data_IF_698625535746
#
_entry.id   IF_698625535746
#
_cell.length_a   1.000
_cell.length_b   1.000
_cell.length_c   1.000
_cell.angle_alpha   90.00
_cell.angle_beta   90.00
_cell.angle_gamma   90.00
#
_symmetry.space_group_name_H-M   'P 1'
#
loop_
_entity.id
_entity.type
_entity.pdbx_description
1 polymer ?
#
# COMPACT_ATOMS: atom_id res chain seq x y z
N UNK A 1 9.92 -7.98 -5.97
CA UNK A 1 10.92 -7.70 -5.05
C UNK A 1 11.65 -7.34 -5.77
N UNK A 2 13.14 -6.04 -5.00
CA UNK A 2 13.86 -5.63 -6.11
C UNK A 2 15.29 -6.09 -4.75
N UNK A 3 16.47 -6.52 -5.70
CA UNK A 3 17.86 -6.49 -4.75
C UNK A 3 17.90 -5.78 -4.56
N UNK A 4 19.04 -5.55 -3.47
CA UNK A 4 19.69 -4.33 -2.95
C UNK A 4 20.95 -4.49 -2.17
N UNK A 5 22.13 -3.42 -2.90
CA UNK A 5 23.43 -3.98 -2.15
C UNK A 5 24.13 -4.58 -3.60
N UNK A 6 25.87 -4.62 -3.28
CA UNK A 6 26.69 -4.53 -4.46
C UNK A 6 26.36 -6.06 -5.02
N UNK A 7 25.85 -7.08 -4.19
CA UNK A 7 25.74 -8.53 -4.29
C UNK A 7 23.94 -8.91 -4.15
N UNK A 8 23.29 -7.93 -4.36
CA UNK A 8 21.58 -7.91 -4.06
C UNK A 8 21.22 -8.69 -2.71
N UNK A 9 22.23 -9.00 -1.76
CA UNK A 9 22.33 -9.65 -0.73
C UNK A 9 20.74 -9.30 0.12
N UNK A 10 20.37 -8.24 -0.11
CA UNK A 10 18.96 -7.70 0.94
C UNK A 10 17.79 -7.25 -0.45
N UNK A 11 16.59 -8.17 0.20
CA UNK A 11 15.35 -8.15 -1.02
C UNK A 11 14.23 -7.44 -0.07
N UNK A 12 14.01 -6.24 -1.00
CA UNK A 12 13.16 -4.86 -0.73
C UNK A 12 11.28 -5.57 -1.35
N UNK A 13 10.34 -5.18 -0.61
CA UNK A 13 9.54 -6.10 -0.79
C UNK A 13 8.82 -4.75 -1.68
N UNK A 14 7.52 -4.45 -2.31
CA UNK A 14 7.01 -3.10 -2.21
C UNK A 14 5.86 -3.92 -2.77
N UNK A 15 5.20 -2.91 -2.48
CA UNK A 15 3.28 -2.86 -3.36
C UNK A 15 3.00 -1.32 -4.51
N UNK A 16 2.90 -1.78 -5.70
CA UNK A 16 2.86 -0.50 -6.48
C UNK A 16 0.98 -0.93 -6.97
N UNK A 17 0.69 0.52 -6.83
CA UNK A 17 -0.75 0.71 -7.28
C UNK A 17 -0.96 1.79 -7.84
N UNK A 18 -1.34 1.71 -9.18
CA UNK A 18 -1.73 2.68 -10.16
C UNK A 18 -2.50 4.22 -9.86
N UNK A 19 -2.30 5.03 -10.08
CA UNK A 19 -3.06 6.22 -9.52
C UNK A 19 -4.66 5.70 -10.28
N UNK A 20 -5.89 6.09 -9.74
CA UNK A 20 -7.22 5.15 -9.89
C UNK A 20 -7.61 6.57 -10.67
N UNK A 21 -6.81 7.47 -11.01
CA UNK A 21 -7.28 8.77 -12.12
C UNK A 21 -7.02 8.84 -13.33
N UNK A 22 -5.74 9.04 -13.41
CA UNK A 22 -4.60 9.27 -14.94
C UNK A 22 -2.97 8.68 -14.60
N UNK A 23 -3.07 7.59 -14.48
CA UNK A 23 -1.48 6.76 -14.52
C UNK A 23 -0.42 7.31 -14.91
N UNK A 24 -0.65 7.85 -15.86
CA UNK A 24 0.00 8.28 -17.02
C UNK A 24 0.93 9.55 -16.99
N UNK A 25 -0.43 10.63 -16.37
CA UNK A 25 0.06 11.73 -16.01
C UNK A 25 -0.08 12.60 -14.27
N UNK A 26 -0.44 11.17 -13.31
CA UNK A 26 -0.06 11.34 -11.81
C UNK A 26 1.31 11.10 -11.37
N UNK A 27 1.12 11.63 -10.53
CA UNK A 27 2.85 11.81 -9.74
C UNK A 27 2.90 10.48 -9.06
N UNK A 28 4.69 9.98 -8.98
CA UNK A 28 4.90 8.63 -8.55
C UNK A 28 4.84 9.55 -6.80
N UNK A 29 4.34 8.25 -6.06
CA UNK A 29 4.73 8.55 -4.66
C UNK A 29 5.12 7.21 -4.17
N UNK A 30 6.13 7.93 -3.33
CA UNK A 30 6.74 6.46 -2.34
C UNK A 30 6.35 6.80 -1.36
N UNK A 31 5.86 5.79 0.08
CA UNK A 31 5.61 5.84 0.91
C UNK A 31 6.69 4.90 1.79
N UNK A 32 6.96 4.90 3.16
CA UNK A 32 7.74 4.20 3.91
C UNK A 32 7.28 4.70 5.25
N UNK A 33 6.58 3.91 6.11
CA UNK A 33 6.37 3.84 7.28
C UNK A 33 7.39 3.86 8.46
N UNK A 34 7.41 4.64 9.45
CA UNK A 34 8.04 4.84 10.26
C UNK A 34 7.80 3.50 11.46
N UNK A 35 9.00 3.83 12.48
CA UNK A 35 9.36 2.56 13.41
C UNK A 35 10.91 2.83 13.94
N UNK A 36 11.77 1.74 14.35
CA UNK A 36 11.85 1.24 13.20
C UNK A 36 11.23 -0.61 12.58
N UNK A 37 11.59 -1.28 11.95
CA UNK A 37 11.16 -2.11 11.45
C UNK A 37 9.62 -2.36 11.06
N UNK A 38 8.74 -1.91 11.29
CA UNK A 38 7.29 -1.76 11.15
C UNK A 38 7.26 -1.74 9.71
N UNK A 39 6.45 -2.65 8.56
CA UNK A 39 5.73 -2.84 7.36
C UNK A 39 4.93 -2.10 7.36
N UNK A 40 5.58 -1.22 6.00
CA UNK A 40 4.85 0.22 4.92
C UNK A 40 3.44 -1.25 4.72
N UNK A 41 3.41 -2.11 4.66
CA UNK A 41 1.82 -2.88 4.26
C UNK A 41 0.95 -2.60 5.62
N UNK A 42 1.76 -2.13 6.98
CA UNK A 42 0.27 -1.59 7.94
C UNK A 42 0.13 -0.17 7.43
N UNK A 43 0.42 0.63 6.87
CA UNK A 43 -0.24 2.17 6.56
C UNK A 43 -0.84 1.76 5.36
N UNK A 44 -0.56 0.63 4.41
CA UNK A 44 -1.28 0.37 3.21
C UNK A 44 -3.05 0.03 3.57
N UNK A 45 -3.10 -0.51 4.71
CA UNK A 45 -3.99 -1.26 4.56
C UNK A 45 -4.89 -0.41 5.58
N UNK A 46 -4.50 0.03 6.64
CA UNK A 46 -4.61 1.41 7.89
C UNK A 46 -4.91 2.79 7.92
N UNK A 47 -4.09 2.92 6.65
CA UNK A 47 -4.11 4.45 6.62
C UNK A 47 -4.49 5.30 4.91
N UNK A 48 -3.15 5.03 3.89
CA UNK A 48 -3.57 5.73 3.10
C UNK A 48 -3.87 4.70 1.61
N UNK A 49 -3.85 3.91 2.00
CA UNK A 49 -3.65 2.76 0.79
C UNK A 49 -5.22 2.40 0.22
N UNK A 50 -5.69 1.70 -0.67
CA UNK A 50 -6.83 1.87 -1.63
C UNK A 50 -7.63 0.58 -1.11
N UNK A 51 -7.26 -0.26 -0.50
CA UNK A 51 -8.00 -1.40 0.80
C UNK A 51 -7.88 -1.01 1.51
N UNK A 52 -8.92 -1.33 2.57
CA UNK A 52 -8.92 -1.07 3.96
C UNK A 52 -9.78 -2.66 4.38
N UNK A 53 -9.99 -3.68 5.79
CA UNK A 53 -10.82 -4.49 5.78
C UNK A 53 -11.87 -4.35 6.13
N UNK A 54 -12.47 -5.05 5.86
CA UNK A 54 -14.16 -4.69 5.89
C UNK A 54 -14.37 -5.71 7.29
N UNK A 55 -14.79 -4.62 8.43
CA UNK A 55 -15.30 -5.10 9.64
C UNK A 55 -16.76 -5.63 9.74
N UNK A 56 -17.71 -5.22 9.18
CA UNK A 56 -18.93 -5.31 9.22
C UNK A 56 -19.53 -6.82 9.41
N UNK A 57 -18.70 -7.60 8.13
CA UNK A 57 -18.68 -9.08 7.42
C UNK A 57 -17.70 -10.14 8.20
N UNK A 58 -17.72 -10.14 9.59
CA UNK A 58 -16.56 -10.59 9.43
C UNK A 58 -17.48 -12.27 9.96
N UNK A 59 -16.55 -12.69 8.97
CA UNK A 59 -17.28 -14.30 8.81
C UNK A 59 -15.32 -15.06 9.27
N UNK A 60 -15.87 -15.86 10.03
CA UNK A 60 -14.55 -17.05 10.21
C UNK A 60 -13.68 -17.48 9.38
N UNK A 61 -12.28 -17.10 9.15
CA UNK A 61 -11.53 -17.18 7.97
C UNK A 61 -10.63 -16.21 7.38
N UNK A 62 -11.33 -16.30 6.39
CA UNK A 62 -10.03 -14.89 5.36
C UNK A 62 -11.24 -13.52 5.61
N UNK A 63 -10.42 -12.52 5.97
CA UNK A 63 -10.81 -11.34 6.43
C UNK A 63 -11.69 -10.99 4.60
N UNK A 64 -12.39 -10.31 4.64
CA UNK A 64 -13.23 -9.90 3.90
C UNK A 64 -12.32 -8.09 3.21
N UNK A 65 -12.19 -7.44 2.02
CA UNK A 65 -11.53 -6.12 2.04
C UNK A 65 -12.50 -5.40 1.15
N UNK A 66 -12.77 -3.87 1.18
CA UNK A 66 -13.26 -3.16 0.85
C UNK A 66 -11.93 -1.69 0.35
N UNK A 67 -12.70 -1.38 -0.74
CA UNK A 67 -12.08 -0.10 -1.16
C UNK A 67 -12.31 0.80 -0.37
N UNK A 68 -10.95 1.52 -0.03
CA UNK A 68 -10.86 2.58 1.09
C UNK A 68 -11.52 4.47 0.25
N UNK A 69 -12.18 4.84 0.30
CA UNK A 69 -12.60 5.87 0.11
C UNK A 69 -12.15 7.14 0.21
N UNK A 70 -11.02 7.62 1.31
CA UNK A 70 -10.08 8.08 1.16
C UNK A 70 -9.01 7.80 0.59
N UNK A 71 -8.42 6.78 -0.17
CA UNK A 71 -7.38 6.37 -0.17
C UNK A 71 -6.17 7.41 -1.12
N UNK A 72 -5.31 7.59 -1.46
CA UNK A 72 -4.37 8.26 -1.68
C UNK A 72 -4.02 8.28 -3.00
N UNK A 73 -4.67 7.35 -4.08
CA UNK A 73 -4.46 6.98 -5.22
C UNK A 73 -5.84 7.51 -6.00
N UNK A 74 -6.32 8.19 -5.03
CA UNK A 74 -7.88 8.99 -5.92
C UNK A 74 -6.86 10.83 -5.56
N UNK A 75 -6.26 10.87 -5.42
CA UNK A 75 -5.47 12.47 -4.41
C UNK A 75 -5.55 13.14 -5.81
N UNK A 76 -5.77 14.61 -5.66
CA UNK A 76 -5.56 15.59 -6.85
C UNK A 76 -4.81 16.71 -5.75
N UNK A 77 -3.43 16.35 -6.16
CA UNK A 77 -2.27 17.44 -6.08
C UNK A 77 -2.95 19.39 -6.74
#
# INVERSE_FOLDING_TARGET
YIGVGDFNESQLFYYFVKSQRSPALDPLLLWISGGPGCSSFTAFLYENGPIIFNYSNYSPGLPSLQLNPSAWTQVHT
#
